data_IF_743405346098
#
_entry.id   IF_743405346098
#
_cell.length_a   1.000
_cell.length_b   1.000
_cell.length_c   1.000
_cell.angle_alpha   90.00
_cell.angle_beta   90.00
_cell.angle_gamma   90.00
#
_symmetry.space_group_name_H-M   'P 1'
#
loop_
_entity.id
_entity.type
_entity.pdbx_description
1 polymer ?
#
# COMPACT_ATOMS: atom_id res chain seq x y z
N UNK A 1 15.66 7.24 -16.09
CA UNK A 1 13.87 7.73 -15.54
C UNK A 1 13.75 6.27 -15.03
N UNK A 2 13.09 6.15 -13.62
CA UNK A 2 12.19 5.45 -13.47
C UNK A 2 10.83 4.96 -13.65
N UNK A 3 10.55 4.40 -14.05
CA UNK A 3 9.16 4.60 -13.89
C UNK A 3 7.90 2.94 -13.27
N UNK A 4 6.71 3.60 -13.07
CA UNK A 4 5.83 2.51 -11.96
C UNK A 4 5.20 1.73 -13.27
N UNK A 5 4.98 0.20 -13.02
CA UNK A 5 4.51 -0.62 -14.35
C UNK A 5 2.81 -0.51 -13.15
N UNK A 6 1.91 -0.18 -13.86
CA UNK A 6 0.40 -0.59 -13.06
C UNK A 6 -0.12 -1.25 -14.12
N UNK A 7 -0.74 -2.60 -13.48
CA UNK A 7 -1.47 -3.58 -14.06
C UNK A 7 -2.80 -2.90 -14.59
N UNK A 8 -3.16 -3.13 -15.79
CA UNK A 8 -4.26 -2.52 -16.56
C UNK A 8 -5.61 -3.33 -15.15
N UNK A 9 -5.44 -4.12 -14.75
CA UNK A 9 -6.93 -4.42 -13.92
C UNK A 9 -7.10 -3.53 -13.06
N UNK A 10 -5.59 -2.58 -12.54
CA UNK A 10 -6.10 -1.26 -11.44
C UNK A 10 -7.11 -0.68 -11.81
N UNK A 11 -7.41 -0.19 -12.92
CA UNK A 11 -8.21 0.94 -13.33
C UNK A 11 -9.54 0.32 -13.37
N UNK A 12 -9.54 -1.02 -13.59
CA UNK A 12 -11.26 -1.93 -13.13
C UNK A 12 -11.67 -1.60 -11.81
N UNK A 13 -10.85 -2.07 -10.68
CA UNK A 13 -10.91 -1.75 -9.46
C UNK A 13 -12.21 -0.43 -8.90
N UNK A 14 -12.96 -0.58 -8.33
CA UNK A 14 -14.09 -0.29 -8.04
C UNK A 14 -12.86 1.35 -6.46
N UNK A 15 -12.11 2.06 -6.92
CA UNK A 15 -11.26 2.48 -5.95
C UNK A 15 -11.61 3.91 -5.91
N UNK A 16 -11.83 4.86 -4.63
CA UNK A 16 -11.56 5.78 -4.41
C UNK A 16 -10.22 6.84 -4.55
N UNK A 17 -10.34 7.66 -5.00
CA UNK A 17 -8.82 8.36 -5.33
C UNK A 17 -7.88 8.33 -4.70
N UNK A 18 -7.66 8.36 -3.49
CA UNK A 18 -7.09 8.48 -2.29
C UNK A 18 -6.29 6.83 -2.33
N UNK A 19 -7.78 6.01 -2.23
CA UNK A 19 -7.05 4.11 -1.95
C UNK A 19 -6.49 4.27 -3.61
N UNK A 20 -6.47 4.61 -4.50
CA UNK A 20 -5.65 4.47 -5.51
C UNK A 20 -4.71 5.03 -5.75
N UNK A 21 -4.54 6.23 -5.17
CA UNK A 21 -2.99 6.97 -5.23
C UNK A 21 -2.24 6.00 -3.94
N UNK A 22 -2.78 5.43 -2.98
CA UNK A 22 -2.36 4.20 -1.76
C UNK A 22 -1.79 3.78 -2.82
N UNK A 23 -2.60 2.42 -3.70
CA UNK A 23 -2.10 1.74 -4.31
C UNK A 23 -0.90 1.77 -4.91
N UNK A 24 -1.02 2.63 -5.75
CA UNK A 24 -0.20 3.07 -6.42
C UNK A 24 1.06 3.54 -6.09
N UNK A 25 1.04 4.23 -4.87
CA UNK A 25 2.61 4.05 -3.92
C UNK A 25 2.97 2.50 -3.51
N UNK A 26 2.27 1.85 -3.35
CA UNK A 26 2.43 0.69 -2.56
C UNK A 26 2.90 -0.26 -4.04
N UNK A 27 2.71 0.06 -5.08
CA UNK A 27 3.10 -1.14 -6.29
C UNK A 27 4.52 -0.34 -6.61
N UNK A 28 4.90 1.10 -6.65
CA UNK A 28 6.19 1.56 -7.23
C UNK A 28 7.17 1.47 -5.52
N UNK A 29 6.42 0.96 -4.40
CA UNK A 29 7.71 0.28 -3.63
C UNK A 29 7.73 -1.21 -3.89
N UNK A 30 6.99 -1.66 -4.18
CA UNK A 30 7.04 -3.20 -4.16
C UNK A 30 8.60 -3.72 -4.66
N UNK A 31 9.23 -4.64 -3.88
CA UNK A 31 10.35 -5.77 -4.24
C UNK A 31 9.99 -6.12 -5.76
N UNK A 32 10.50 -6.37 -6.57
CA UNK A 32 9.82 -7.40 -7.80
C UNK A 32 10.80 -8.46 -7.72
N UNK A 33 11.27 -8.46 -6.59
CA UNK A 33 11.72 -10.65 -6.39
C UNK A 33 10.53 -10.65 -5.70
N UNK A 34 11.06 -10.26 -4.25
CA UNK A 34 9.36 -10.83 -3.09
C UNK A 34 7.83 -10.45 -3.13
N UNK A 35 7.86 -9.44 -4.13
CA UNK A 35 6.60 -8.58 -4.12
C UNK A 35 6.20 -7.96 -2.88
N UNK A 36 6.80 -7.84 -2.06
CA UNK A 36 6.56 -7.29 -1.01
C UNK A 36 7.35 -5.45 -0.64
N UNK A 37 6.32 -4.52 0.40
CA UNK A 37 6.98 -3.56 0.34
C UNK A 37 6.86 -3.10 2.26
N UNK A 38 7.81 -2.57 2.72
CA UNK A 38 7.62 -2.35 3.83
C UNK A 38 7.32 -0.62 4.55
N UNK A 39 7.02 0.13 3.84
CA UNK A 39 7.01 2.05 4.24
C UNK A 39 5.84 1.91 5.46
N UNK A 40 6.09 3.18 6.18
CA UNK A 40 5.45 3.06 7.52
C UNK A 40 4.13 3.88 7.06
N UNK A 41 2.96 4.00 7.64
CA UNK A 41 2.16 5.04 7.73
C UNK A 41 2.32 6.10 7.40
N UNK A 42 3.47 7.01 8.22
CA UNK A 42 3.97 8.36 8.17
C UNK A 42 4.51 8.40 6.68
N UNK A 43 5.65 7.62 6.13
CA UNK A 43 6.25 7.75 5.05
C UNK A 43 4.90 7.72 4.34
N UNK A 44 4.08 7.21 3.88
CA UNK A 44 2.74 6.85 3.28
C UNK A 44 1.68 7.90 2.69
N UNK A 45 1.99 8.64 4.01
CA UNK A 45 1.50 9.81 4.24
C UNK A 45 2.21 10.96 3.60
N UNK A 46 3.42 11.14 3.99
CA UNK A 46 4.27 12.63 3.91
C UNK A 46 4.40 11.80 1.78
N UNK A 47 4.78 10.88 1.52
CA UNK A 47 5.11 11.34 0.37
C UNK A 47 4.27 11.25 -0.50
N UNK A 48 2.67 10.31 -0.08
CA UNK A 48 1.35 10.74 -1.11
C UNK A 48 0.74 12.12 -0.64
N UNK A 49 1.37 13.13 0.42
CA UNK A 49 0.94 14.64 0.56
C UNK A 49 -0.61 14.29 1.22
N UNK A 50 -0.84 13.14 2.15
CA UNK A 50 -2.25 13.15 2.63
C UNK A 50 -2.11 12.75 4.18
N UNK A 51 -2.87 12.79 5.06
CA UNK A 51 -3.04 12.63 6.34
C UNK A 51 -2.65 11.13 6.82
N UNK A 52 -2.11 11.20 8.41
CA UNK A 52 -1.98 9.95 8.64
C UNK A 52 -3.43 9.05 8.61
N UNK A 53 -4.09 9.64 8.90
CA UNK A 53 -5.49 8.81 9.27
C UNK A 53 -6.29 8.62 7.72
N UNK A 54 -5.99 9.52 6.67
CA UNK A 54 -6.33 9.24 5.50
C UNK A 54 -5.77 7.88 4.88
N UNK A 55 -4.33 7.29 5.08
CA UNK A 55 -3.46 6.37 4.75
C UNK A 55 -4.04 5.07 5.24
N UNK A 56 -4.54 5.48 6.88
CA UNK A 56 -5.22 4.22 7.57
C UNK A 56 -6.48 3.51 7.16
N UNK A 57 -7.41 4.85 6.94
CA UNK A 57 -8.49 3.94 6.22
C UNK A 57 -7.80 3.57 4.77
N UNK A 58 -7.47 4.06 3.69
CA UNK A 58 -7.06 4.05 2.94
C UNK A 58 -6.56 2.04 2.66
N UNK A 59 -5.84 1.81 3.50
CA UNK A 59 -5.22 0.93 3.50
C UNK A 59 -6.25 0.02 3.95
N UNK A 60 -6.80 0.21 4.97
CA UNK A 60 -8.21 -0.85 5.49
C UNK A 60 -9.02 -1.15 3.97
N UNK A 61 -9.58 -0.01 3.53
CA UNK A 61 -10.44 -0.49 2.73
C UNK A 61 -9.70 -1.03 1.07
N UNK A 62 -8.39 -0.78 1.16
CA UNK A 62 -7.73 -2.08 0.37
C UNK A 62 -7.78 -3.36 0.82
N UNK A 63 -7.78 -3.54 1.84
CA UNK A 63 -7.43 -4.10 2.75
C UNK A 63 -8.63 -5.45 2.86
N UNK A 64 -9.88 -4.66 2.86
CA UNK A 64 -11.13 -5.47 3.19
C UNK A 64 -11.56 -5.68 1.85
N UNK A 65 -11.27 -5.37 0.86
CA UNK A 65 -11.29 -5.28 -1.23
C UNK A 65 -10.00 -6.50 -1.51
N UNK A 66 -9.57 -7.35 -0.69
CA UNK A 66 -8.85 -8.06 -0.37
C UNK A 66 -7.19 -7.69 -2.01
N UNK A 67 -7.48 -6.40 -2.24
CA UNK A 67 -6.53 -6.11 -3.32
C UNK A 67 -4.66 -5.82 -3.12
N UNK A 68 -4.77 -5.88 -1.32
CA UNK A 68 -3.38 -6.47 -0.58
C UNK A 68 -3.72 -6.76 0.64
N UNK A 69 -2.89 -7.42 0.79
CA UNK A 69 -2.83 -8.26 2.27
C UNK A 69 -1.51 -7.33 2.98
N UNK A 70 -1.93 -7.13 4.28
CA UNK A 70 -1.44 -6.16 5.68
C UNK A 70 -0.87 -7.49 6.24
N UNK A 71 0.77 -7.58 6.85
CA UNK A 71 0.74 -8.03 8.12
C UNK A 71 1.61 -6.99 8.83
N UNK A 72 0.93 -6.94 10.21
CA UNK A 72 1.75 -5.80 10.80
C UNK A 72 3.25 -6.44 11.75
N UNK A 73 4.28 -6.15 11.65
CA UNK A 73 5.48 -6.62 12.63
C UNK A 73 5.49 -6.39 13.85
N UNK A 74 5.63 -7.22 15.23
CA UNK A 74 5.53 -6.87 16.63
C UNK A 74 6.98 -7.51 16.63
N UNK A 75 7.75 -6.25 17.46
CA UNK A 75 8.87 -6.26 18.61
C UNK A 75 8.31 -5.98 20.05
N UNK A 76 8.52 -7.47 20.85
CA UNK A 76 8.15 -6.91 22.48
C UNK A 76 6.42 -6.24 22.50
N UNK A 77 5.47 -6.44 21.85
CA UNK A 77 4.64 -5.90 21.78
C UNK A 77 4.43 -4.80 20.99
N UNK A 78 5.39 -3.98 20.70
CA UNK A 78 5.37 -2.64 20.08
C UNK A 78 5.30 -2.84 18.48
N UNK A 79 4.41 -2.39 17.77
CA UNK A 79 4.70 -2.58 16.12
C UNK A 79 5.75 -1.74 15.62
N UNK A 80 6.18 -2.46 14.66
CA UNK A 80 7.73 -1.96 14.29
C UNK A 80 7.70 -1.74 12.87
N UNK A 81 6.99 -2.08 11.96
CA UNK A 81 6.71 -1.70 10.48
C UNK A 81 5.45 -2.74 10.17
N UNK A 82 4.80 -2.53 8.99
CA UNK A 82 3.71 -3.14 8.08
C UNK A 82 4.62 -3.68 6.98
N UNK A 83 4.42 -4.93 7.11
CA UNK A 83 4.58 -5.49 5.37
C UNK A 83 3.56 -5.43 4.62
N UNK A 84 3.80 -5.26 3.45
CA UNK A 84 2.22 -4.90 2.29
C UNK A 84 2.53 -6.02 1.21
N UNK A 85 1.64 -6.84 0.75
CA UNK A 85 1.70 -7.67 -0.23
C UNK A 85 0.79 -7.51 -1.20
N UNK A 86 0.81 -6.98 -2.63
CA UNK A 86 -0.25 -7.29 -3.43
C UNK A 86 -0.78 -8.07 -4.09
N UNK A 87 -1.94 -8.43 -4.04
CA UNK A 87 -2.46 -9.56 -4.77
C UNK A 87 -3.08 -9.39 -6.43
N UNK A 88 -2.83 -8.42 -6.99
CA UNK A 88 -3.34 -8.16 -8.10
C UNK A 88 -1.81 -9.03 -8.72
N UNK A 89 -2.48 -9.63 -9.86
CA UNK A 89 -1.91 -10.64 -10.76
C UNK A 89 -1.47 -9.96 -11.83
#
# INVERSE_FOLDING_TARGET
>A
MSFVKLPYEVFELNLTPIEFYVLCYLLKCRNSVTGKCFPSYNRIANECHISRSSVVKAVKQLKEKDIISVTHNYHRQVMRSNSYEINLT
#
